data_IF_391390933193
#
_entry.id   IF_391390933193
#
_cell.length_a   1.000
_cell.length_b   1.000
_cell.length_c   1.000
_cell.angle_alpha   90.00
_cell.angle_beta   90.00
_cell.angle_gamma   90.00
#
_symmetry.space_group_name_H-M   'P 1'
#
loop_
_entity.id
_entity.type
_entity.pdbx_description
1 polymer ?
#
# COMPACT_ATOMS: atom_id res chain seq x y z
N UNK A 1 -14.37 -1.42 11.04
CA UNK A 1 -13.98 -1.17 9.49
C UNK A 1 -13.99 -2.36 8.98
N UNK A 2 -14.04 -2.15 7.57
CA UNK A 2 -14.09 -3.15 6.92
C UNK A 2 -13.26 -2.93 5.36
N UNK A 3 -13.55 -4.31 4.96
CA UNK A 3 -12.38 -4.64 3.31
C UNK A 3 -12.85 -4.99 2.62
N UNK A 4 -12.92 -4.29 1.23
CA UNK A 4 -13.32 -5.37 0.23
C UNK A 4 -12.14 -5.46 -0.77
N UNK A 5 -11.87 -6.11 -1.71
CA UNK A 5 -11.05 -7.08 -2.45
C UNK A 5 -11.52 -7.12 -3.68
N UNK A 6 -10.98 -7.33 -4.81
CA UNK A 6 -11.21 -7.34 -5.85
C UNK A 6 -10.15 -7.52 -6.65
N UNK A 7 -9.81 -9.02 -7.65
CA UNK A 7 -8.48 -9.24 -8.51
C UNK A 7 -8.64 -8.54 -9.65
N UNK A 8 -7.73 -8.10 -10.00
CA UNK A 8 -7.25 -7.05 -11.24
C UNK A 8 -6.58 -7.94 -12.06
N UNK A 9 -5.62 -8.55 -11.32
CA UNK A 9 -4.42 -9.12 -12.89
C UNK A 9 -3.59 -9.69 -11.79
N UNK A 10 -2.56 -11.69 -12.38
CA UNK A 10 -1.53 -11.52 -11.61
C UNK A 10 -1.32 -11.55 -10.19
N UNK A 11 -2.40 -11.94 -9.26
CA UNK A 11 -2.07 -11.28 -7.78
C UNK A 11 -2.54 -9.87 -7.59
N UNK A 12 -2.70 -9.28 -8.14
CA UNK A 12 -3.32 -8.29 -8.05
C UNK A 12 -4.08 -7.36 -7.79
N UNK A 13 -4.60 -7.43 -6.20
CA UNK A 13 -6.37 -6.73 -6.19
C UNK A 13 -6.13 -5.03 -5.98
N UNK A 14 -7.74 -4.81 -6.26
CA UNK A 14 -8.14 -3.54 -5.76
C UNK A 14 -8.22 -3.90 -4.66
N UNK A 15 -8.24 -2.64 -3.56
CA UNK A 15 -8.63 -2.63 -2.43
C UNK A 15 -9.75 -1.43 -1.94
N UNK A 16 -10.46 -1.91 -1.37
CA UNK A 16 -11.72 -0.59 -0.69
C UNK A 16 -11.64 -0.63 0.70
N UNK A 17 -11.47 -0.07 1.24
CA UNK A 17 -11.48 0.46 3.14
C UNK A 17 -12.69 1.05 3.48
N UNK A 18 -13.54 1.01 4.31
CA UNK A 18 -14.72 1.48 4.70
C UNK A 18 -13.81 2.41 5.81
N UNK A 19 -13.96 3.92 5.67
CA UNK A 19 -12.82 4.62 6.49
C UNK A 19 -14.20 4.86 7.98
N UNK A 20 -12.95 4.87 8.91
CA UNK A 20 -13.63 5.22 10.64
C UNK A 20 -14.20 7.02 10.27
N UNK A 21 -14.12 7.96 9.37
CA UNK A 21 -14.27 9.13 9.13
C UNK A 21 -14.40 9.70 7.97
N UNK A 22 -14.90 10.99 7.88
CA UNK A 22 -14.64 11.26 5.82
C UNK A 22 -13.53 11.99 5.72
N UNK A 23 -12.95 11.90 4.64
CA UNK A 23 -11.63 11.96 4.12
C UNK A 23 -11.11 13.72 4.11
N UNK A 24 -11.96 14.33 3.92
CA UNK A 24 -11.72 15.76 4.44
C UNK A 24 -10.83 15.43 5.91
N UNK A 25 -11.80 15.31 7.05
CA UNK A 25 -11.30 14.74 8.34
C UNK A 25 -9.66 13.78 8.64
N UNK A 26 -9.75 13.08 7.63
CA UNK A 26 -8.55 12.36 7.52
C UNK A 26 -7.39 12.98 6.94
N UNK A 27 -7.68 13.56 6.04
CA UNK A 27 -6.48 14.55 5.61
C UNK A 27 -6.39 16.40 6.51
N UNK A 28 -7.02 16.46 7.27
CA UNK A 28 -7.23 17.47 8.22
C UNK A 28 -6.40 16.63 9.12
N UNK A 29 -6.54 15.79 9.93
CA UNK A 29 -5.94 15.01 11.25
C UNK A 29 -4.07 14.76 9.95
N UNK A 30 -3.82 14.26 8.96
CA UNK A 30 -2.51 14.17 8.36
C UNK A 30 -1.64 15.25 8.50
N UNK A 31 -2.16 16.75 8.10
CA UNK A 31 -2.06 18.14 7.98
C UNK A 31 -1.26 18.39 9.15
N UNK A 32 -2.01 17.63 10.35
CA UNK A 32 -1.25 17.79 11.96
C UNK A 32 -0.11 17.18 12.08
N UNK A 33 0.30 15.92 11.84
CA UNK A 33 0.96 15.04 12.07
C UNK A 33 2.65 15.90 12.02
N UNK A 34 3.70 14.60 12.39
CA UNK A 34 4.71 15.24 12.72
C UNK A 34 5.82 14.60 12.02
N UNK A 35 6.04 14.55 10.23
CA UNK A 35 6.27 13.92 9.36
C UNK A 35 7.94 13.66 9.01
N UNK A 36 8.78 12.26 9.50
CA UNK A 36 10.06 12.28 8.80
C UNK A 36 10.07 11.90 7.16
N UNK A 37 11.37 12.41 6.89
CA UNK A 37 12.06 12.03 5.59
C UNK A 37 11.84 10.91 5.02
N UNK A 38 11.76 10.24 4.30
CA UNK A 38 11.98 9.00 4.17
C UNK A 38 13.47 9.16 3.58
N UNK A 39 14.32 8.41 4.33
CA UNK A 39 15.75 7.96 4.14
C UNK A 39 15.65 6.16 3.41
N UNK A 40 15.13 5.60 3.40
CA UNK A 40 15.53 4.51 2.68
C UNK A 40 15.61 4.48 1.30
N UNK A 41 16.63 3.52 0.89
CA UNK A 41 17.35 3.41 -0.05
C UNK A 41 16.63 2.93 -1.32
N UNK A 42 15.71 3.19 -1.53
CA UNK A 42 14.67 3.53 -2.90
C UNK A 42 15.52 5.08 -3.65
N UNK A 43 15.96 5.50 -2.55
CA UNK A 43 16.17 7.13 -2.65
C UNK A 43 17.33 7.26 -3.88
N UNK A 44 17.48 6.46 -4.62
CA UNK A 44 18.73 7.23 -5.86
C UNK A 44 18.22 8.26 -6.55
N UNK A 45 16.40 8.34 -6.56
CA UNK A 45 15.56 9.22 -7.67
C UNK A 45 14.54 9.85 -6.97
N UNK A 46 14.19 9.83 -5.79
CA UNK A 46 12.94 10.21 -5.64
C UNK A 46 12.89 11.32 -4.05
N UNK A 47 14.17 12.02 -4.36
CA UNK A 47 14.67 12.64 -2.73
C UNK A 47 14.37 14.34 -3.05
N UNK A 48 13.90 14.83 -2.37
CA UNK A 48 13.16 14.46 -1.03
C UNK A 48 11.82 14.38 -0.68
N UNK A 49 11.40 14.14 -1.64
CA UNK A 49 9.85 14.00 -1.77
C UNK A 49 8.79 13.31 -1.34
N UNK A 50 9.39 12.06 -0.51
CA UNK A 50 8.33 11.12 0.26
C UNK A 50 8.63 11.64 1.83
N UNK A 51 8.08 11.19 2.79
CA UNK A 51 7.74 11.38 4.12
C UNK A 51 7.29 10.40 4.80
N UNK A 52 7.61 10.03 5.57
CA UNK A 52 6.60 8.94 6.79
C UNK A 52 6.43 9.21 8.07
N UNK A 53 5.28 8.43 8.23
CA UNK A 53 4.73 9.11 9.49
C UNK A 53 4.65 7.28 10.42
N UNK A 54 5.13 6.74 11.36
CA UNK A 54 5.40 5.56 11.76
C UNK A 54 4.40 5.19 12.35
N UNK A 55 4.12 6.27 13.54
CA UNK A 55 2.84 6.03 14.84
C UNK A 55 2.04 7.34 14.25
N UNK A 56 0.65 7.26 14.35
CA UNK A 56 0.10 8.05 14.31
C UNK A 56 -0.45 8.44 15.69
N UNK A 57 -0.78 10.22 15.92
CA UNK A 57 -0.78 10.38 17.00
C UNK A 57 -2.32 11.16 16.87
N UNK A 58 -3.12 11.14 16.13
CA UNK A 58 -4.49 12.07 16.13
C UNK A 58 -5.29 10.20 15.59
N UNK A 59 -6.98 10.31 16.60
CA UNK A 59 -7.53 9.06 16.78
C UNK A 59 -7.90 8.56 15.52
N UNK A 60 -8.65 9.07 14.38
CA UNK A 60 -8.65 8.49 13.52
C UNK A 60 -7.62 7.67 13.10
N UNK A 61 -6.54 8.16 12.33
CA UNK A 61 -5.48 7.77 12.10
C UNK A 61 -4.82 6.50 13.01
N UNK A 62 -4.92 6.40 14.21
CA UNK A 62 -4.59 5.60 15.14
C UNK A 62 -5.40 4.20 14.31
N UNK A 63 -7.30 4.77 14.65
CA UNK A 63 -7.86 3.57 14.43
C UNK A 63 -8.08 2.99 13.23
N UNK A 64 -7.59 3.83 11.74
CA UNK A 64 -6.89 3.05 10.40
C UNK A 64 -5.90 2.31 10.64
N UNK A 65 -4.41 2.69 11.68
CA UNK A 65 -3.34 1.91 11.49
C UNK A 65 -3.34 0.94 12.16
N UNK A 66 -4.12 0.59 13.86
CA UNK A 66 -4.78 -0.39 14.40
C UNK A 66 -5.80 -1.45 13.83
N UNK A 67 -6.67 -1.08 12.80
CA UNK A 67 -7.74 -2.15 11.73
C UNK A 67 -6.30 -2.60 10.99
N UNK A 68 -5.25 -2.06 10.59
CA UNK A 68 -4.95 -2.39 9.38
C UNK A 68 -3.51 -3.49 10.06
N UNK A 69 -2.85 -3.17 11.22
CA UNK A 69 -1.71 -3.56 11.92
C UNK A 69 -2.21 -4.63 12.84
N UNK A 70 -3.32 -4.52 13.71
CA UNK A 70 -3.28 -5.36 14.76
C UNK A 70 -4.97 -5.82 14.38
N UNK A 71 -5.67 -5.37 13.60
CA UNK A 71 -6.78 -6.58 13.36
C UNK A 71 -6.93 -7.47 12.44
N UNK A 72 -7.98 -8.05 12.23
CA UNK A 72 -8.19 -8.58 11.41
C UNK A 72 -7.99 -9.09 9.76
N UNK A 73 -7.82 -7.83 9.33
CA UNK A 73 -7.18 -7.25 8.27
C UNK A 73 -6.04 -8.32 7.44
N UNK A 74 -4.82 -8.68 7.91
CA UNK A 74 -3.44 -9.37 8.03
C UNK A 74 -4.09 -11.05 7.50
N UNK A 75 -4.86 -11.79 8.70
CA UNK A 75 -5.22 -12.70 8.31
C UNK A 75 -6.62 -12.86 6.57
N UNK A 76 -7.41 -11.68 6.99
CA UNK A 76 -7.96 -11.90 5.41
C UNK A 76 -7.21 -11.92 4.54
N UNK A 77 -6.41 -10.55 4.18
CA UNK A 77 -5.67 -11.23 3.00
C UNK A 77 -4.92 -11.88 2.55
N UNK A 78 -4.20 -12.89 4.06
CA UNK A 78 -3.45 -14.08 3.62
C UNK A 78 -4.77 -15.51 3.40
N UNK A 79 -5.71 -15.63 4.19
CA UNK A 79 -7.09 -16.61 3.57
C UNK A 79 -7.04 -15.90 2.13
N UNK A 80 -7.35 -14.48 1.67
CA UNK A 80 -7.67 -14.17 0.06
C UNK A 80 -6.83 -14.79 -0.75
N UNK A 81 -5.37 -14.68 -0.37
CA UNK A 81 -4.33 -15.25 -1.62
C UNK A 81 -4.24 -16.71 -1.43
N UNK A 82 -4.24 -17.62 -0.02
CA UNK A 82 -4.65 -19.07 0.19
C UNK A 82 -5.74 -19.64 -0.31
N UNK A 83 -6.72 -18.75 -1.34
CA UNK A 83 -7.66 -19.57 -1.80
C UNK A 83 -7.71 -19.36 -3.01
N UNK A 84 -6.44 -19.13 -3.38
CA UNK A 84 -5.60 -18.93 -5.03
C UNK A 84 -5.28 -19.80 -5.14
N UNK A 85 -4.42 -19.84 -6.44
CA UNK A 85 -3.10 -20.84 -6.14
C UNK A 85 -1.49 -20.52 -6.03
N UNK A 86 -1.58 -19.33 -5.25
CA UNK A 86 -0.77 -18.64 -4.74
C UNK A 86 0.18 -19.34 -3.64
N UNK A 87 -0.43 -20.22 -3.25
CA UNK A 87 0.22 -20.90 -2.29
C UNK A 87 1.25 -22.08 -2.51
N UNK A 88 1.30 -22.42 -3.82
CA UNK A 88 2.35 -22.98 -4.47
C UNK A 88 3.67 -22.33 -5.26
N UNK A 89 3.45 -20.94 -4.94
CA UNK A 89 4.93 -20.14 -4.85
C UNK A 89 5.75 -20.41 -3.54
N UNK A 90 4.96 -20.27 -2.14
CA UNK A 90 5.64 -20.22 -1.24
C UNK A 90 5.56 -21.78 -0.47
N UNK A 91 5.00 -22.67 -0.79
CA UNK A 91 4.81 -23.77 0.00
C UNK A 91 4.19 -24.17 1.29
N UNK A 92 3.59 -23.29 1.95
CA UNK A 92 3.52 -23.44 3.26
C UNK A 92 1.74 -23.20 3.68
N UNK A 93 1.25 -23.44 4.11
CA UNK A 93 -0.21 -23.24 4.42
C UNK A 93 -0.34 -22.03 5.30
N UNK A 94 -1.39 -21.36 5.05
CA UNK A 94 -2.32 -20.13 5.58
C UNK A 94 -1.98 -19.84 7.00
N UNK A 95 -2.21 -20.75 7.84
CA UNK A 95 -1.67 -20.81 9.30
C UNK A 95 -0.32 -20.86 10.03
N UNK A 96 0.27 -21.37 8.74
CA UNK A 96 2.18 -21.19 9.03
C UNK A 96 2.42 -19.87 8.26
N UNK A 97 1.91 -18.99 6.91
CA UNK A 97 2.15 -18.11 6.88
C UNK A 97 1.83 -16.96 7.81
N UNK A 98 0.65 -17.19 8.73
CA UNK A 98 0.32 -15.99 9.66
C UNK A 98 1.40 -15.77 10.74
N UNK A 99 1.61 -17.01 11.18
CA UNK A 99 2.82 -17.65 12.18
C UNK A 99 4.12 -16.49 11.94
N UNK A 100 4.67 -16.86 10.74
CA UNK A 100 5.47 -16.94 10.26
C UNK A 100 5.76 -14.85 9.73
N UNK A 101 4.70 -14.33 9.97
CA UNK A 101 4.33 -13.09 9.76
C UNK A 101 4.11 -12.15 10.32
N UNK A 102 4.59 -11.00 10.43
CA UNK A 102 4.32 -9.73 10.62
C UNK A 102 3.46 -8.45 9.87
N UNK A 103 2.42 -7.82 9.81
CA UNK A 103 1.99 -6.99 9.36
C UNK A 103 2.78 -5.40 9.76
N UNK A 104 2.52 -4.73 8.74
CA UNK A 104 2.95 -3.24 9.11
C UNK A 104 2.21 -2.18 8.53
N UNK A 105 2.07 -0.68 8.50
CA UNK A 105 1.14 0.37 8.10
C UNK A 105 1.79 1.73 8.66
N UNK A 106 2.18 2.19 7.37
CA UNK A 106 2.84 3.42 7.59
C UNK A 106 2.36 4.17 6.54
N UNK A 107 1.43 5.51 7.03
CA UNK A 107 0.99 6.48 6.46
C UNK A 107 2.52 7.28 5.67
N UNK A 108 2.15 7.69 4.40
CA UNK A 108 3.45 8.27 3.91
C UNK A 108 2.48 9.40 2.95
N UNK A 109 3.17 10.60 3.08
CA UNK A 109 2.90 11.78 2.37
C UNK A 109 4.17 11.82 0.83
N UNK A 110 3.57 11.96 0.13
CA UNK A 110 4.34 12.52 -1.23
C UNK A 110 4.18 13.64 -2.13
N UNK A 111 5.19 14.53 -2.10
CA UNK A 111 5.04 15.36 -2.54
C UNK A 111 4.74 15.78 -3.88
N UNK A 112 4.68 16.90 -4.82
CA UNK A 112 4.79 17.34 -6.13
C UNK A 112 5.71 16.94 -6.53
N UNK A 113 5.81 16.02 -7.76
CA UNK A 113 7.34 15.24 -8.63
C UNK A 113 7.84 14.42 -7.49
N UNK A 114 7.08 13.19 -6.98
CA UNK A 114 7.19 12.77 -5.83
C UNK A 114 7.24 11.27 -7.65
N UNK A 115 8.36 10.55 -7.73
CA UNK A 115 8.25 8.98 -8.95
C UNK A 115 9.20 8.13 -8.14
N UNK A 116 8.67 6.69 -7.74
CA UNK A 116 9.31 5.67 -7.84
C UNK A 116 9.42 4.79 -9.14
N UNK A 117 10.85 4.52 -9.81
CA UNK A 117 10.97 3.91 -10.78
C UNK A 117 10.24 2.64 -11.21
N UNK A 118 9.91 1.77 -12.21
CA UNK A 118 9.38 0.75 -12.01
C UNK A 118 9.71 -0.60 -11.16
N UNK A 119 9.54 -1.31 -10.35
CA UNK A 119 10.34 -2.34 -9.66
C UNK A 119 9.42 -2.97 -8.69
N UNK A 120 9.47 -4.27 -8.22
CA UNK A 120 9.30 -5.52 -7.60
C UNK A 120 9.19 -4.61 -5.70
N UNK A 121 8.32 -5.36 -4.84
CA UNK A 121 9.49 -5.32 -3.73
C UNK A 121 10.21 -6.47 -3.60
N UNK A 122 10.91 -6.26 -1.76
CA UNK A 122 11.76 -6.48 -1.54
C UNK A 122 11.48 -7.93 -1.29
N UNK A 123 12.21 -9.62 -1.68
CA UNK A 123 11.82 -10.55 -1.30
C UNK A 123 11.55 -11.13 -0.04
N UNK A 124 11.63 -9.81 0.90
CA UNK A 124 10.96 -10.40 2.52
C UNK A 124 9.48 -9.96 2.53
N UNK A 125 9.06 -9.15 1.61
CA UNK A 125 7.50 -9.35 1.69
C UNK A 125 6.56 -10.06 0.98
N UNK A 126 5.44 -10.92 1.35
CA UNK A 126 4.86 -11.54 1.11
C UNK A 126 3.87 -10.64 0.20
N UNK A 127 3.58 -9.95 0.28
CA UNK A 127 2.49 -8.56 -0.40
C UNK A 127 2.58 -7.63 0.33
N UNK A 128 2.39 -6.38 -0.79
CA UNK A 128 2.58 -5.43 -0.24
C UNK A 128 1.20 -4.35 -1.03
N UNK A 129 0.71 -3.15 -0.41
CA UNK A 129 -0.15 -2.43 -1.28
C UNK A 129 -0.11 -0.98 -0.61
N UNK A 130 -1.07 -0.33 -0.74
CA UNK A 130 -1.09 1.12 -0.61
C UNK A 130 -3.01 1.45 -0.68
N UNK A 131 -3.15 2.26 0.68
CA UNK A 131 -4.67 3.03 0.84
C UNK A 131 -4.03 4.15 0.64
N UNK A 132 -5.55 5.14 0.11
CA UNK A 132 -5.43 5.99 -0.56
C UNK A 132 -5.94 7.01 0.37
N UNK A 133 -5.95 8.27 0.68
CA UNK A 133 -6.00 9.64 1.65
C UNK A 133 -6.61 10.67 0.72
N UNK A 134 -7.09 10.58 -1.08
CA UNK A 134 -6.63 11.87 -1.28
C UNK A 134 -8.30 11.70 -1.80
N UNK A 135 -8.86 13.27 -2.36
CA UNK A 135 -10.52 13.31 -2.72
C UNK A 135 -11.07 12.90 -3.75
N UNK A 136 -10.25 12.61 -4.96
CA UNK A 136 -10.87 11.43 -6.32
C UNK A 136 -9.80 10.96 -7.02
N UNK A 137 -10.43 10.48 -8.04
CA UNK A 137 -9.21 9.64 -8.70
C UNK A 137 -8.74 10.33 -9.27
N UNK A 138 -7.50 10.59 -9.02
CA UNK A 138 -6.78 11.32 -9.86
C UNK A 138 -5.03 10.70 -10.53
N UNK A 139 -5.03 10.80 -11.69
CA UNK A 139 -4.48 9.97 -12.36
C UNK A 139 -2.51 10.38 -12.17
N UNK A 140 -2.55 11.75 -12.66
CA UNK A 140 -1.66 12.07 -11.79
C UNK A 140 -1.10 11.85 -10.24
N UNK A 141 -1.93 11.42 -9.30
CA UNK A 141 -1.53 10.56 -8.05
C UNK A 141 -1.45 9.25 -8.04
N UNK A 142 -1.66 8.62 -9.50
CA UNK A 142 -1.84 7.28 -9.25
C UNK A 142 -0.25 6.13 -9.21
N UNK A 143 -0.76 4.43 -8.95
CA UNK A 143 0.06 3.57 -9.46
C UNK A 143 -0.54 3.21 -10.31
N UNK A 144 0.82 2.68 -11.22
CA UNK A 144 0.48 2.12 -11.86
C UNK A 144 0.92 0.48 -11.98
N UNK A 145 0.45 -0.78 -12.01
CA UNK A 145 1.22 -1.81 -12.30
C UNK A 145 1.52 -2.23 -13.90
N UNK A 146 2.61 -3.42 -13.61
CA UNK A 146 3.09 -3.75 -15.17
C UNK A 146 3.18 -5.24 -14.71
N UNK A 147 3.57 -5.76 -16.20
CA UNK A 147 3.44 -7.48 -16.45
C UNK A 147 5.26 -7.46 -16.27
N UNK A 148 5.60 -6.75 -16.49
CA UNK A 148 7.56 -6.46 -16.60
C UNK A 148 8.18 -5.15 -16.19
N UNK A 149 9.58 -5.28 -15.83
CA UNK A 149 10.02 -4.26 -15.65
C UNK A 149 10.05 -2.86 -16.73
N UNK A 150 10.43 -3.37 -18.47
CA UNK A 150 10.04 -2.48 -19.20
C UNK A 150 8.28 -1.78 -19.04
N UNK A 151 7.42 -2.13 -18.88
CA UNK A 151 6.15 -1.53 -18.67
C UNK A 151 4.88 -2.13 -19.57
N UNK A 152 4.92 -3.03 -19.84
CA UNK A 152 4.50 -3.94 -20.60
C UNK A 152 2.87 -4.42 -19.89
N UNK A 153 1.49 -3.86 -20.84
CA UNK A 153 0.09 -4.47 -20.07
C UNK A 153 0.18 -3.70 -19.03
N UNK A 154 0.06 -2.11 -19.31
CA UNK A 154 0.04 -1.01 -18.03
C UNK A 154 -1.26 -1.58 -17.62
N UNK A 155 -1.53 -1.35 -16.16
CA UNK A 155 -2.45 -1.51 -15.46
C UNK A 155 -2.92 -0.47 -14.19
N UNK A 156 -3.91 0.88 -14.62
CA UNK A 156 -3.77 1.91 -13.46
C UNK A 156 -4.63 1.75 -12.41
N UNK A 157 -4.05 1.74 -11.35
CA UNK A 157 -4.74 1.77 -10.46
C UNK A 157 -5.25 2.94 -9.79
N UNK A 158 -6.91 3.17 -9.61
CA UNK A 158 -7.95 4.16 -9.32
C UNK A 158 -7.35 4.35 -8.10
N UNK A 159 -7.60 6.01 -7.51
CA UNK A 159 -7.04 6.70 -6.51
C UNK A 159 -8.92 7.37 -5.74
N UNK A 160 -8.52 7.42 -4.13
CA UNK A 160 -9.70 8.08 -4.10
C UNK A 160 -9.61 7.64 -2.51
N UNK A 161 -10.87 8.42 -1.68
CA UNK A 161 -10.98 8.15 -0.15
C UNK A 161 -10.91 6.74 -0.21
N UNK A 162 -10.24 5.83 0.65
CA UNK A 162 -10.06 4.36 1.07
C UNK A 162 -10.08 3.23 -0.24
N UNK A 163 -9.85 4.05 -1.06
CA UNK A 163 -9.44 2.98 -2.23
C UNK A 163 -8.02 2.66 -2.37
N UNK A 164 -7.59 1.81 -2.77
CA UNK A 164 -5.83 1.21 -2.72
C UNK A 164 -5.79 -0.35 -3.78
N UNK A 165 -4.78 -0.61 -3.22
CA UNK A 165 -4.66 -2.14 -3.77
C UNK A 165 -3.38 -2.82 -2.87
N UNK A 166 -3.60 -4.11 -2.98
CA UNK A 166 -1.96 -5.08 -2.73
C UNK A 166 -1.80 -5.73 -4.42
N UNK A 167 -0.55 -5.51 -4.19
CA UNK A 167 0.40 -7.02 -4.80
C UNK A 167 0.70 -8.14 -4.11
N UNK A 168 0.67 -8.83 -4.17
CA UNK A 168 1.74 -10.29 -3.78
C UNK A 168 2.76 -10.04 -4.35
N UNK A 169 4.04 -10.73 -4.08
CA UNK A 169 5.36 -10.36 -4.27
C UNK A 169 5.52 -11.79 -5.12
N UNK A 170 5.55 -11.43 -6.81
CA UNK A 170 5.87 -12.34 -7.75
C UNK A 170 6.77 -11.98 -8.48
N UNK A 171 7.48 -12.48 -9.33
CA UNK A 171 8.24 -11.60 -10.21
C UNK A 171 7.81 -10.36 -11.54
N UNK A 172 6.44 -10.98 -11.14
CA UNK A 172 5.33 -10.22 -12.16
C UNK A 172 4.51 -9.18 -12.00
N UNK A 173 4.86 -8.79 -10.89
CA UNK A 173 4.28 -7.65 -9.66
C UNK A 173 5.08 -6.47 -9.84
N UNK A 174 5.10 -6.25 -10.90
CA UNK A 174 6.25 -4.72 -10.98
C UNK A 174 4.88 -3.48 -11.11
N UNK A 175 5.79 -2.71 -10.47
CA UNK A 175 4.92 -1.20 -10.43
C UNK A 175 5.35 0.42 -10.27
N UNK A 176 5.10 1.22 -10.60
CA UNK A 176 5.77 2.46 -10.16
C UNK A 176 4.10 2.96 -9.37
N UNK A 177 4.70 3.86 -8.88
CA UNK A 177 4.26 5.35 -7.69
C UNK A 177 4.69 6.61 -8.32
N UNK A 178 3.68 7.61 -8.26
CA UNK A 178 4.10 8.82 -8.75
C UNK A 178 2.74 9.73 -7.75
N UNK A 179 3.30 11.24 -7.99
CA UNK A 179 2.71 12.57 -7.50
C UNK A 179 3.24 13.29 -8.46
N UNK A 180 2.42 13.39 -9.84
CA UNK A 180 2.63 14.08 -10.61
C UNK A 180 1.82 15.86 -10.57
N UNK A 181 1.06 15.27 -9.46
CA UNK A 181 -0.14 16.39 -9.32
C UNK A 181 0.78 17.83 -8.08
N UNK A 182 0.08 19.10 -8.47
CA UNK A 182 0.34 20.28 -6.98
C UNK A 182 0.27 20.11 -6.27
N UNK A 183 -0.47 19.32 -5.61
CA UNK A 183 -1.15 18.65 -4.39
C UNK A 183 -0.26 17.76 -3.78
N UNK A 184 -0.33 17.85 -2.55
CA UNK A 184 0.58 16.23 -1.63
C UNK A 184 -0.38 15.16 -1.92
N UNK A 185 0.29 13.56 -2.30
CA UNK A 185 -0.45 12.88 -2.01
C UNK A 185 -0.64 11.91 -0.43
N UNK A 186 -1.52 12.23 0.26
CA UNK A 186 -1.20 11.28 1.45
C UNK A 186 -2.30 9.85 1.41
N UNK A 187 -1.27 8.77 1.61
CA UNK A 187 -1.34 7.22 1.70
C UNK A 187 -0.61 6.66 2.65
N UNK A 188 -0.93 5.12 2.75
CA UNK A 188 -0.93 4.43 3.91
C UNK A 188 -0.35 3.49 3.06
N UNK A 189 1.13 3.02 2.95
CA UNK A 189 2.03 2.08 2.44
C UNK A 189 1.62 0.70 3.57
N UNK A 190 1.24 -0.19 3.45
CA UNK A 190 1.04 -1.42 4.53
C UNK A 190 1.55 -2.66 3.60
N UNK A 191 1.95 -3.89 4.01
CA UNK A 191 2.72 -5.16 4.06
C UNK A 191 2.80 -5.93 4.87
N UNK A 192 2.19 -7.20 4.31
CA UNK A 192 2.76 -8.12 4.84
C UNK A 192 4.15 -8.75 4.97
N UNK A 193 5.07 -9.17 5.97
CA UNK A 193 6.50 -9.47 5.44
C UNK A 193 7.24 -10.63 6.53
N UNK A 194 7.97 -11.12 5.81
CA UNK A 194 8.72 -12.41 7.09
C UNK A 194 9.41 -11.83 8.37
N UNK A 195 9.07 -12.45 9.18
CA UNK A 195 9.77 -12.69 10.88
C UNK A 195 11.13 -13.71 10.42
N UNK A 196 12.09 -12.64 10.72
CA UNK A 196 13.59 -13.18 10.28
C UNK A 196 14.09 -12.97 11.52
#
# INVERSE_FOLDING_TARGET
MNAQFELQRNYIYRLKLDLPATNDRIIAELSQETWTPDQAGYAQNSFPTRYRLHKATQPTLQQIQQYVVHGSFKRNLIDLLWSTDFPGVWGVSADRMDAMTFMYGVFTKDLPGYFIRPHTDDRMHVLQGMIYFIDSDDPAQSTTAYTTKEGDNPLRIPTGPGLGYFAANTNDSWHVGQNASERDRYSMVFGIRLNL
#
